data_IF_372081145346
#
_entry.id   IF_372081145346
#
_cell.length_a   1.000
_cell.length_b   1.000
_cell.length_c   1.000
_cell.angle_alpha   90.00
_cell.angle_beta   90.00
_cell.angle_gamma   90.00
#
_symmetry.space_group_name_H-M   'P 1'
#
loop_
_entity.id
_entity.type
_entity.pdbx_description
1 polymer ?
#
# COMPACT_ATOMS: atom_id res chain seq x y z
N UNK A 1 -20.58 -4.17 -49.05
CA UNK A 1 -20.65 -5.00 -47.74
C UNK A 1 -19.34 -5.00 -47.03
N UNK A 2 -17.97 -4.76 -47.60
CA UNK A 2 -16.96 -4.34 -46.84
C UNK A 2 -16.64 -2.88 -46.21
N UNK A 3 -18.05 -2.07 -45.50
CA UNK A 3 -17.49 -1.24 -45.05
C UNK A 3 -18.14 -1.43 -43.32
N UNK A 4 -19.31 -2.25 -43.65
CA UNK A 4 -19.90 -2.64 -42.26
C UNK A 4 -18.70 -3.52 -41.04
N UNK A 5 -18.16 -4.55 -42.04
CA UNK A 5 -16.73 -5.04 -41.63
C UNK A 5 -15.52 -4.60 -41.16
N UNK A 6 -15.61 -3.63 -41.88
CA UNK A 6 -14.74 -2.38 -41.23
C UNK A 6 -15.25 -1.62 -40.13
N UNK A 7 -16.52 -1.27 -39.96
CA UNK A 7 -16.71 -0.47 -38.76
C UNK A 7 -17.28 -1.55 -37.15
N UNK A 8 -17.74 -2.98 -38.10
CA UNK A 8 -17.19 -3.81 -36.52
C UNK A 8 -15.67 -4.53 -36.33
N UNK A 9 -14.96 -3.94 -36.84
CA UNK A 9 -13.69 -4.61 -36.74
C UNK A 9 -12.72 -3.54 -35.61
N UNK A 10 -13.43 -2.28 -36.08
CA UNK A 10 -13.46 -1.04 -34.96
C UNK A 10 -13.58 -0.66 -34.12
N UNK A 11 -14.54 -1.19 -33.63
CA UNK A 11 -15.40 -1.65 -32.64
C UNK A 11 -15.16 -2.32 -31.46
N UNK A 12 -14.78 -3.85 -32.03
CA UNK A 12 -14.17 -4.77 -31.48
C UNK A 12 -12.89 -4.58 -30.72
N UNK A 13 -12.24 -3.58 -31.54
CA UNK A 13 -10.92 -3.49 -31.47
C UNK A 13 -10.27 -2.23 -30.38
N UNK A 14 -11.70 -1.44 -29.97
CA UNK A 14 -11.52 -0.41 -29.38
C UNK A 14 -12.26 -0.78 -28.08
N UNK A 15 -12.94 -1.67 -27.93
CA UNK A 15 -13.14 -2.46 -26.80
C UNK A 15 -12.43 -3.63 -26.34
N UNK A 16 -11.63 -4.22 -26.93
CA UNK A 16 -10.41 -4.74 -26.36
C UNK A 16 -9.67 -4.14 -25.87
N UNK A 17 -9.60 -2.92 -26.22
CA UNK A 17 -8.11 -1.99 -24.97
C UNK A 17 -8.91 -1.35 -24.16
N UNK A 18 -9.92 -1.22 -23.98
CA UNK A 18 -10.80 -0.23 -22.83
C UNK A 18 -10.85 -1.60 -21.92
N UNK A 19 -11.03 -2.80 -22.63
CA UNK A 19 -11.57 -4.32 -21.41
C UNK A 19 -9.68 -4.10 -20.22
N UNK A 20 -9.07 -4.35 -21.59
CA UNK A 20 -7.37 -4.40 -21.44
C UNK A 20 -6.87 -3.38 -20.01
N UNK A 21 -7.38 -2.66 -20.60
CA UNK A 21 -6.98 -0.82 -19.07
C UNK A 21 -7.98 -1.08 -18.53
N UNK A 22 -9.21 -1.53 -18.12
CA UNK A 22 -9.97 -1.66 -16.97
C UNK A 22 -9.36 -3.02 -16.17
N UNK A 23 -8.96 -4.05 -16.85
CA UNK A 23 -8.25 -5.01 -16.05
C UNK A 23 -7.09 -4.65 -15.54
N UNK A 24 -6.25 -3.70 -16.22
CA UNK A 24 -4.53 -3.03 -15.54
C UNK A 24 -5.42 -2.26 -14.35
N UNK A 25 -6.17 -1.67 -14.65
CA UNK A 25 -6.82 -0.61 -13.22
C UNK A 25 -7.32 -1.77 -12.26
N UNK A 26 -7.98 -2.37 -12.56
CA UNK A 26 -8.36 -3.74 -11.51
C UNK A 26 -7.02 -4.59 -10.83
N UNK A 27 -5.91 -5.18 -11.51
CA UNK A 27 -5.24 -5.21 -10.92
C UNK A 27 -4.20 -4.16 -10.68
N UNK A 28 -4.14 -3.31 -10.55
CA UNK A 28 -3.81 -2.39 -9.95
C UNK A 28 -4.39 -2.07 -8.47
N UNK A 29 -5.66 -2.02 -8.93
CA UNK A 29 -6.56 -1.85 -7.27
C UNK A 29 -6.60 -3.33 -6.66
N UNK A 30 -6.10 -4.47 -7.15
CA UNK A 30 -6.17 -5.33 -6.97
C UNK A 30 -4.92 -5.61 -5.33
N UNK A 31 -4.91 -5.10 -4.52
CA UNK A 31 -4.19 -5.07 -3.09
C UNK A 31 -3.04 -5.66 -3.65
N UNK A 32 -1.69 -4.90 -3.99
CA UNK A 32 -0.70 -4.85 -4.18
C UNK A 32 -0.17 -4.90 -2.81
N UNK A 33 0.34 -6.39 -2.48
CA UNK A 33 1.13 -6.19 -1.12
C UNK A 33 2.16 -6.41 -0.90
N UNK A 34 2.58 -5.47 0.25
CA UNK A 34 3.94 -5.14 0.81
C UNK A 34 4.36 -6.26 1.73
N UNK A 35 6.21 -6.54 0.84
CA UNK A 35 6.90 -7.58 1.15
C UNK A 35 7.33 -6.60 2.86
N UNK A 36 7.10 -7.82 3.82
CA UNK A 36 8.06 -7.01 5.41
C UNK A 36 9.10 -8.40 5.80
N UNK A 37 10.10 -7.89 5.33
CA UNK A 37 11.52 -8.74 5.61
C UNK A 37 11.20 -9.07 7.23
N UNK A 38 11.30 -10.08 7.23
CA UNK A 38 11.57 -11.29 8.74
C UNK A 38 12.73 -11.38 8.86
N UNK A 39 12.97 -12.51 10.15
CA UNK A 39 14.33 -13.21 10.75
C UNK A 39 14.04 -14.18 9.50
N UNK A 40 13.08 -14.71 9.55
CA UNK A 40 12.94 -16.20 8.44
C UNK A 40 12.41 -16.15 6.72
N UNK A 41 12.26 -14.96 6.76
CA UNK A 41 11.78 -14.54 5.18
C UNK A 41 11.36 -13.32 4.54
N UNK A 42 10.06 -13.34 4.11
CA UNK A 42 9.16 -12.14 3.71
C UNK A 42 8.13 -12.71 4.13
N UNK A 43 7.06 -11.69 4.61
CA UNK A 43 6.15 -11.42 4.53
C UNK A 43 5.26 -10.76 3.98
N UNK A 44 4.11 -11.05 3.38
CA UNK A 44 3.33 -10.06 2.53
C UNK A 44 2.36 -9.96 3.15
N UNK A 45 2.05 -8.46 3.28
CA UNK A 45 1.16 -7.99 4.17
C UNK A 45 0.00 -6.78 3.07
N UNK A 46 -0.95 -6.32 3.22
CA UNK A 46 -1.82 -5.89 2.75
C UNK A 46 -1.89 -4.28 3.06
N UNK A 47 -1.62 -3.16 2.48
CA UNK A 47 -1.35 -1.70 3.29
C UNK A 47 -2.75 -1.55 4.03
N UNK A 48 -3.68 -1.70 3.70
CA UNK A 48 -4.84 -1.09 4.43
C UNK A 48 -5.08 -1.97 5.70
N UNK A 49 -4.19 -3.14 5.83
CA UNK A 49 -4.09 -3.94 7.21
C UNK A 49 -3.49 -3.48 8.16
N UNK A 50 -2.12 -2.83 7.77
CA UNK A 50 -1.14 -1.59 8.53
C UNK A 50 -1.84 -0.89 9.34
N UNK A 51 -1.84 -0.44 10.19
CA UNK A 51 -2.14 0.50 11.35
C UNK A 51 -1.08 1.21 11.64
N UNK A 52 0.08 0.95 12.13
CA UNK A 52 1.04 1.71 11.97
C UNK A 52 2.64 1.46 12.32
N UNK A 53 3.75 1.58 12.08
CA UNK A 53 4.81 1.18 12.43
C UNK A 53 5.86 1.95 13.01
N UNK A 54 6.06 0.77 14.31
CA UNK A 54 7.42 1.69 15.46
C UNK A 54 8.58 1.50 15.33
N UNK A 55 9.89 2.20 15.00
CA UNK A 55 11.20 1.47 14.97
C UNK A 55 11.15 1.60 16.61
N UNK A 56 11.96 0.12 16.97
CA UNK A 56 12.90 -0.27 18.13
C UNK A 56 14.10 -0.31 18.06
N UNK A 57 14.89 0.21 17.73
CA UNK A 57 16.53 0.48 17.57
C UNK A 57 16.65 0.38 16.13
N UNK A 58 17.45 -0.62 15.77
CA UNK A 58 17.66 -1.18 14.84
C UNK A 58 16.42 -2.09 13.40
N UNK A 59 15.60 -2.26 14.20
CA UNK A 59 14.28 -3.42 13.87
C UNK A 59 13.33 -2.46 13.88
N UNK A 60 11.90 -2.60 13.18
CA UNK A 60 10.61 -2.05 13.49
C UNK A 60 9.55 -3.16 14.08
N UNK A 61 8.69 -2.66 14.03
CA UNK A 61 7.57 -3.82 14.72
C UNK A 61 6.44 -2.91 14.16
N UNK A 62 5.88 -3.78 12.82
CA UNK A 62 4.52 -3.35 11.94
C UNK A 62 3.31 -3.75 12.83
N UNK A 63 2.12 -2.99 13.14
CA UNK A 63 1.06 -3.56 13.75
C UNK A 63 0.13 -3.31 12.69
N UNK A 64 -0.95 -4.52 12.27
CA UNK A 64 -1.88 -4.73 11.77
C UNK A 64 -3.35 -4.85 12.63
N UNK A 65 -3.91 -4.64 11.60
CA UNK A 65 -5.13 -5.10 12.27
C UNK A 65 -5.19 -6.27 13.03
N UNK A 66 -6.53 -6.46 14.25
CA UNK A 66 -7.02 -7.91 15.21
C UNK A 66 -5.59 -8.07 15.53
N UNK A 67 -5.26 -7.01 15.95
CA UNK A 67 -4.01 -7.17 17.07
C UNK A 67 -2.61 -7.96 16.67
N UNK A 68 -2.31 -8.25 15.45
CA UNK A 68 -1.29 -8.92 14.81
C UNK A 68 -0.02 -7.51 14.70
N UNK A 69 0.97 -8.29 15.00
CA UNK A 69 2.39 -7.56 14.79
C UNK A 69 3.08 -8.28 13.91
N UNK A 70 3.89 -7.67 13.03
CA UNK A 70 5.36 -8.64 12.57
C UNK A 70 6.45 -7.63 13.14
N UNK A 71 7.94 -8.24 13.40
CA UNK A 71 9.03 -7.93 13.74
C UNK A 71 9.78 -7.93 12.42
N UNK A 72 10.09 -6.80 11.78
CA UNK A 72 10.84 -6.63 10.41
C UNK A 72 11.99 -6.48 10.74
N UNK A 73 13.02 -7.06 10.33
CA UNK A 73 14.45 -6.94 10.65
C UNK A 73 15.03 -5.34 9.77
N UNK A 74 14.52 -4.71 9.52
CA UNK A 74 14.82 -3.64 8.49
C UNK A 74 14.39 -2.29 9.01
N UNK A 75 15.12 -1.11 9.05
CA UNK A 75 14.95 -0.43 9.84
C UNK A 75 14.06 0.66 9.09
N UNK A 76 13.72 1.93 9.35
CA UNK A 76 12.59 2.72 9.57
C UNK A 76 12.95 3.28 7.75
N UNK A 77 13.84 3.75 7.63
CA UNK A 77 14.02 4.21 6.55
C UNK A 77 13.50 3.24 5.05
N UNK A 78 14.34 1.96 5.48
CA UNK A 78 14.25 1.04 4.10
C UNK A 78 12.53 0.57 4.16
N UNK A 79 11.98 0.33 5.39
CA UNK A 79 10.38 0.34 4.99
C UNK A 79 9.71 1.61 4.88
N UNK A 80 10.39 2.97 5.01
CA UNK A 80 9.57 3.88 4.62
C UNK A 80 9.54 3.37 2.74
N UNK A 81 11.08 3.25 2.23
CA UNK A 81 10.71 3.17 0.86
C UNK A 81 10.00 2.58 0.29
N UNK A 82 9.46 1.39 0.87
CA UNK A 82 8.59 0.34 0.27
C UNK A 82 7.04 0.52 0.59
N UNK A 83 6.65 1.68 1.33
CA UNK A 83 5.36 2.10 1.65
C UNK A 83 4.93 3.04 0.50
N UNK A 84 3.21 2.86 0.29
CA UNK A 84 2.30 4.24 -0.76
C UNK A 84 2.62 5.11 0.40
N UNK A 85 3.30 6.01 -0.87
CA UNK A 85 3.30 7.53 -0.19
C UNK A 85 2.31 8.33 0.47
N UNK A 86 0.83 7.58 -0.39
CA UNK A 86 -0.31 8.50 -0.42
C UNK A 86 -0.78 8.27 0.91
N UNK A 87 -0.99 6.63 1.74
CA UNK A 87 -1.18 6.56 2.77
C UNK A 87 -0.99 6.04 3.84
N UNK A 88 0.59 6.41 3.96
CA UNK A 88 1.73 6.33 5.24
C UNK A 88 2.35 7.41 5.40
N UNK A 89 2.37 8.52 6.61
CA UNK A 89 2.51 9.54 6.99
C UNK A 89 3.90 8.85 7.91
N UNK A 90 5.15 9.50 8.22
CA UNK A 90 6.12 10.00 9.08
C UNK A 90 5.66 10.70 9.57
N UNK A 91 5.76 10.48 11.12
CA UNK A 91 4.98 11.50 11.83
C UNK A 91 6.08 11.95 13.29
N UNK A 92 7.01 10.56 13.46
CA UNK A 92 8.02 10.99 14.11
C UNK A 92 9.35 10.44 13.74
N UNK A 93 10.62 10.14 14.02
CA UNK A 93 11.79 9.43 13.93
C UNK A 93 11.28 7.96 14.34
N UNK A 94 10.33 7.82 14.97
CA UNK A 94 10.70 6.15 14.99
C UNK A 94 9.04 5.81 14.98
N UNK A 95 8.01 6.51 14.58
CA UNK A 95 6.73 6.37 13.96
C UNK A 95 5.88 6.77 12.51
N UNK A 96 5.92 5.88 12.10
CA UNK A 96 4.88 5.74 10.57
C UNK A 96 3.54 5.20 11.17
N UNK A 97 2.43 6.43 10.79
CA UNK A 97 1.11 6.04 10.52
C UNK A 97 0.33 5.46 9.04
N UNK A 98 -0.49 4.80 9.24
CA UNK A 98 -1.13 4.97 7.76
C UNK A 98 -2.28 5.57 8.12
N UNK A 99 -2.48 6.60 7.04
CA UNK A 99 -3.70 7.90 7.44
C UNK A 99 -5.15 7.60 7.19
N UNK A 100 -5.46 6.22 6.28
CA UNK A 100 -6.71 5.70 6.69
C UNK A 100 -7.10 5.07 7.97
N UNK A 101 -6.36 4.80 8.81
CA UNK A 101 -7.26 4.52 9.92
C UNK A 101 -6.75 5.74 10.94
N UNK A 102 -6.57 6.98 10.62
CA UNK A 102 -6.74 8.31 11.63
C UNK A 102 -8.11 8.19 12.14
N UNK A 103 -8.51 8.45 13.03
CA UNK A 103 -9.86 8.79 13.40
C UNK A 103 -9.74 9.73 13.95
N UNK A 104 -8.84 10.81 14.69
CA UNK A 104 -8.60 12.30 15.05
C UNK A 104 -7.48 12.50 15.12
N UNK A 105 -7.04 13.84 15.09
CA UNK A 105 -5.94 14.39 15.69
C UNK A 105 -6.14 15.58 16.79
N UNK A 106 -5.89 15.34 17.85
CA UNK A 106 -5.36 16.32 18.57
C UNK A 106 -4.36 17.36 18.83
N UNK A 107 -4.60 18.49 18.90
CA UNK A 107 -3.86 19.50 19.27
C UNK A 107 -2.92 19.15 20.70
N UNK A 108 -1.77 18.18 20.76
CA UNK A 108 -1.31 18.62 22.38
C UNK A 108 -0.48 19.67 22.12
N UNK A 109 -0.98 20.59 22.84
CA UNK A 109 -0.47 21.60 23.72
C UNK A 109 1.24 21.00 24.34
N UNK A 110 2.28 20.35 24.01
CA UNK A 110 3.18 20.23 24.22
C UNK A 110 4.51 21.60 24.84
N UNK A 111 4.37 21.87 25.48
CA UNK A 111 5.87 22.07 26.92
C UNK A 111 6.86 21.51 26.92
N UNK A 112 7.93 21.50 26.07
CA UNK A 112 9.19 20.96 26.27
C UNK A 112 9.94 21.48 27.56
#
# INVERSE_FOLDING_TARGET
MKLLEKINNIHSKSERSLAGLLQQLQDNIAAKKIGIVVTEGVEFVKPEDIIKIEARGSYCIVYLKLNKKITSTKGMKEIEDVLPVNTFLRVHNTWIINTQHLKNILKAEMDF
#
